data_IF_827603158005
#
_entry.id   IF_827603158005
#
_cell.length_a   1.000
_cell.length_b   1.000
_cell.length_c   1.000
_cell.angle_alpha   90.00
_cell.angle_beta   90.00
_cell.angle_gamma   90.00
#
_symmetry.space_group_name_H-M   'P 1'
#
loop_
_entity.id
_entity.type
_entity.pdbx_description
1 polymer ?
#
# COMPACT_ATOMS: atom_id res chain seq x y z
N UNK A 1 3.55 -13.57 2.39
CA UNK A 1 3.97 -12.64 2.97
C UNK A 1 4.71 -13.30 4.53
N UNK A 2 5.47 -12.32 4.49
CA UNK A 2 6.43 -12.57 6.23
C UNK A 2 5.62 -12.94 7.29
N UNK A 3 5.07 -13.95 8.17
CA UNK A 3 4.99 -14.38 9.22
C UNK A 3 5.11 -13.30 10.32
N UNK A 4 6.05 -12.55 10.58
CA UNK A 4 6.46 -11.94 11.29
C UNK A 4 6.14 -9.90 10.88
N UNK A 5 5.66 -10.24 10.17
CA UNK A 5 4.89 -9.08 9.87
C UNK A 5 3.61 -8.56 10.84
N UNK A 6 3.22 -8.85 11.53
CA UNK A 6 1.97 -9.10 11.63
C UNK A 6 0.71 -8.11 11.44
N UNK A 7 -0.33 -8.01 12.26
CA UNK A 7 -1.69 -7.35 11.91
C UNK A 7 -1.45 -6.07 11.35
N UNK A 8 0.00 -5.07 11.71
CA UNK A 8 -0.15 -3.89 11.61
C UNK A 8 -0.02 -3.72 9.88
N UNK A 9 0.45 -4.90 8.88
CA UNK A 9 0.57 -4.80 7.67
C UNK A 9 -0.52 -5.51 6.94
N UNK A 10 -1.36 -5.54 6.47
CA UNK A 10 -2.48 -5.95 6.30
C UNK A 10 -2.40 -6.43 4.89
N UNK A 11 -2.48 -7.75 4.12
CA UNK A 11 -2.11 -8.52 2.99
C UNK A 11 -2.75 -7.33 1.74
N UNK A 12 -3.93 -6.87 2.28
CA UNK A 12 -4.13 -6.30 1.06
C UNK A 12 -3.73 -4.89 0.43
N UNK A 13 -3.08 -4.48 1.43
CA UNK A 13 -2.17 -3.33 0.81
C UNK A 13 -0.71 -3.59 0.32
N UNK A 14 -0.66 -4.99 0.21
CA UNK A 14 0.67 -5.37 0.02
C UNK A 14 0.65 -5.16 -1.64
N UNK A 15 0.04 -6.00 -2.52
CA UNK A 15 -0.38 -5.10 -3.96
C UNK A 15 -0.10 -4.16 -4.51
N UNK A 16 -0.86 -2.84 -4.51
CA UNK A 16 -0.65 -1.70 -4.08
C UNK A 16 0.53 -1.12 -3.97
N UNK A 17 0.60 -1.14 -2.62
CA UNK A 17 2.13 -0.96 -2.57
C UNK A 17 3.18 -0.88 -3.13
N UNK A 18 3.05 -2.38 -3.78
CA UNK A 18 4.21 -2.99 -4.42
C UNK A 18 4.42 -2.74 -5.53
N UNK A 19 2.75 -2.06 -6.85
CA UNK A 19 2.79 -1.75 -7.67
C UNK A 19 3.07 -0.10 -7.69
N UNK A 20 3.01 0.59 -6.38
CA UNK A 20 3.45 1.84 -6.76
C UNK A 20 4.83 1.93 -6.56
N UNK A 21 5.65 1.23 -5.12
CA UNK A 21 6.69 0.94 -5.38
C UNK A 21 7.00 0.43 -6.92
N UNK A 22 7.29 -0.48 -8.06
CA UNK A 22 7.59 -0.66 -9.06
C UNK A 22 7.53 0.85 -10.01
N UNK A 23 6.65 1.53 -9.89
CA UNK A 23 6.54 2.77 -10.44
C UNK A 23 7.52 4.03 -10.41
N UNK A 24 7.87 3.98 -8.95
CA UNK A 24 8.98 5.14 -7.91
C UNK A 24 10.52 4.39 -8.73
N UNK A 25 10.34 2.89 -8.79
CA UNK A 25 11.59 2.33 -9.91
C UNK A 25 11.76 2.23 -11.35
N UNK A 26 10.72 3.09 -12.05
CA UNK A 26 10.66 2.65 -12.97
C UNK A 26 12.36 2.82 -13.99
N UNK A 27 12.63 2.52 -14.78
CA UNK A 27 14.22 2.92 -14.95
C UNK A 27 14.15 4.25 -15.58
N UNK A 28 13.07 4.83 -16.72
CA UNK A 28 13.36 6.12 -17.38
C UNK A 28 12.55 7.27 -16.27
N UNK A 29 13.39 8.21 -15.66
CA UNK A 29 12.93 9.14 -14.76
C UNK A 29 11.84 9.97 -15.03
N UNK A 30 11.20 10.06 -16.51
CA UNK A 30 10.20 10.77 -17.12
C UNK A 30 8.49 9.35 -16.70
N UNK A 31 8.78 8.50 -16.17
CA UNK A 31 8.11 7.58 -15.74
C UNK A 31 7.57 7.32 -14.27
N UNK A 32 8.33 7.57 -13.29
CA UNK A 32 8.34 7.87 -12.06
C UNK A 32 7.42 9.05 -11.66
N UNK A 33 6.17 8.30 -10.88
CA UNK A 33 4.89 9.51 -10.61
C UNK A 33 5.94 10.96 -9.61
N UNK A 34 5.31 12.02 -9.49
CA UNK A 34 5.82 13.14 -8.48
C UNK A 34 5.77 12.70 -7.05
N UNK A 35 6.31 13.39 -5.88
CA UNK A 35 5.81 13.19 -4.67
C UNK A 35 4.88 13.22 -4.34
N UNK A 36 3.72 14.25 -4.90
CA UNK A 36 2.79 14.61 -4.97
C UNK A 36 1.70 12.73 -5.42
N UNK A 37 1.68 12.77 -6.44
CA UNK A 37 1.10 11.65 -6.97
C UNK A 37 1.51 10.22 -5.91
N UNK A 38 2.51 10.47 -5.64
CA UNK A 38 3.01 9.59 -4.46
C UNK A 38 2.21 9.09 -3.16
N UNK A 39 2.05 10.44 -2.92
CA UNK A 39 1.35 10.61 -1.69
C UNK A 39 -0.16 10.43 -1.71
N UNK A 40 -0.83 10.72 -2.75
CA UNK A 40 -2.15 10.58 -2.95
C UNK A 40 -2.26 9.10 -2.98
N UNK A 41 -1.61 8.65 -3.37
CA UNK A 41 -1.41 6.83 -4.25
C UNK A 41 -1.38 6.14 -2.52
N UNK A 42 -0.99 6.90 -1.73
CA UNK A 42 -0.27 6.26 -0.70
C UNK A 42 -1.45 6.16 0.34
N UNK A 43 -2.27 7.60 0.72
CA UNK A 43 -3.38 7.82 1.27
C UNK A 43 -4.68 6.79 0.45
N UNK A 44 -4.29 7.11 -0.57
CA UNK A 44 -5.69 5.87 -1.25
C UNK A 44 -5.70 4.66 -0.81
N UNK A 45 -4.58 4.26 -1.26
CA UNK A 45 -4.14 2.76 -0.09
C UNK A 45 -4.51 2.49 1.11
N UNK A 46 -3.74 3.75 2.04
CA UNK A 46 -4.30 3.58 3.64
C UNK A 46 -5.91 3.49 3.97
N UNK A 47 -6.80 4.53 3.08
CA UNK A 47 -8.19 4.87 2.86
C UNK A 47 -8.86 3.74 2.73
N UNK A 48 -8.87 2.63 2.11
CA UNK A 48 -8.91 0.95 1.33
C UNK A 48 -8.71 0.71 2.43
N UNK A 49 -7.88 0.05 3.19
CA UNK A 49 -7.09 -0.88 4.04
C UNK A 49 -7.76 -0.46 5.10
N UNK A 50 -7.88 0.51 5.84
CA UNK A 50 -8.72 0.77 7.01
C UNK A 50 -10.39 0.09 7.04
N UNK A 51 -10.84 0.14 6.02
CA UNK A 51 -12.03 0.04 6.22
C UNK A 51 -12.61 -1.47 6.31
N UNK A 52 -11.56 -2.63 6.81
CA UNK A 52 -11.52 -3.90 7.08
C UNK A 52 -10.66 -4.36 8.33
N UNK A 53 -10.67 -3.04 9.11
CA UNK A 53 -9.80 -3.51 10.20
C UNK A 53 -11.21 -3.80 11.35
N UNK A 54 -12.28 -3.72 11.36
CA UNK A 54 -13.29 -3.55 12.11
C UNK A 54 -14.08 -5.28 12.53
N UNK A 55 -13.57 -6.27 11.31
CA UNK A 55 -14.32 -7.33 11.16
C UNK A 55 -13.35 -8.42 11.72
N UNK A 56 -12.63 -8.22 12.67
CA UNK A 56 -11.99 -9.50 13.37
C UNK A 56 -11.80 -9.43 14.62
N UNK A 57 -12.70 -8.54 15.17
CA UNK A 57 -13.03 -8.74 17.00
C UNK A 57 -14.32 -10.17 16.82
N UNK A 58 -13.90 -10.94 17.48
CA UNK A 58 -14.99 -11.72 18.43
C UNK A 58 -14.92 -13.01 18.37
N UNK A 59 -14.88 -13.95 19.38
CA UNK A 59 -14.68 -15.63 19.69
C UNK A 59 -13.63 -16.16 19.13
#
# INVERSE_FOLDING_TARGET
MDPHLGDKYPIKAAFPIAKLASKCLAPEPKMRPSMKDVLEMLQGIQGSTNKTVEVRGDH
#
